data_IF_718556527320
#
_entry.id   IF_718556527320
#
_cell.length_a   1.000
_cell.length_b   1.000
_cell.length_c   1.000
_cell.angle_alpha   90.00
_cell.angle_beta   90.00
_cell.angle_gamma   90.00
#
_symmetry.space_group_name_H-M   'P 1'
#
loop_
_entity.id
_entity.type
_entity.pdbx_description
1 polymer ?
#
# COMPACT_ATOMS: atom_id res chain seq x y z
N UNK A 1 39.48 17.66 -35.32
CA UNK A 1 40.12 17.97 -33.84
C UNK A 1 38.38 18.34 -33.37
N UNK A 2 37.86 17.16 -33.26
CA UNK A 2 36.52 17.72 -32.80
C UNK A 2 36.34 17.69 -30.84
N UNK A 3 36.12 18.59 -30.48
CA UNK A 3 36.08 19.21 -28.82
C UNK A 3 35.54 17.73 -27.89
N UNK A 4 36.52 17.20 -27.12
CA UNK A 4 36.30 16.80 -25.89
C UNK A 4 35.47 17.00 -24.86
N UNK A 5 35.10 18.53 -24.94
CA UNK A 5 33.64 18.62 -23.91
C UNK A 5 32.50 17.87 -24.46
N UNK A 6 32.22 17.23 -22.86
CA UNK A 6 31.10 16.96 -22.77
C UNK A 6 31.27 15.40 -22.17
N UNK A 7 32.97 14.32 -21.94
CA UNK A 7 32.64 13.60 -21.40
C UNK A 7 33.85 13.69 -19.67
N UNK A 8 33.34 12.32 -19.12
CA UNK A 8 34.10 12.44 -17.57
C UNK A 8 34.30 11.32 -17.45
N UNK A 9 35.49 11.33 -17.18
CA UNK A 9 36.52 10.17 -16.51
C UNK A 9 36.36 10.05 -14.83
N UNK A 10 35.96 8.35 -14.69
CA UNK A 10 35.76 8.30 -13.49
C UNK A 10 37.02 7.03 -12.89
N UNK A 11 37.38 7.12 -11.84
CA UNK A 11 38.18 5.79 -10.93
C UNK A 11 37.83 5.46 -9.83
N UNK A 12 37.17 4.41 -10.49
CA UNK A 12 35.83 3.57 -9.63
C UNK A 12 36.85 2.33 -9.16
N UNK A 13 37.13 2.45 -7.96
CA UNK A 13 38.32 1.63 -6.86
C UNK A 13 39.57 0.90 -7.85
N UNK A 14 40.02 1.95 -8.53
CA UNK A 14 41.06 1.73 -9.66
C UNK A 14 40.98 1.19 -10.92
N UNK A 15 39.71 1.36 -11.11
CA UNK A 15 39.26 0.93 -12.56
C UNK A 15 38.56 2.27 -13.43
N UNK A 16 38.97 2.73 -14.36
CA UNK A 16 39.00 3.98 -15.27
C UNK A 16 37.63 3.74 -16.11
N UNK A 17 36.38 4.78 -15.75
CA UNK A 17 35.11 4.49 -16.60
C UNK A 17 35.21 5.66 -17.27
N UNK A 18 34.39 6.17 -18.45
CA UNK A 18 34.89 6.90 -19.09
C UNK A 18 33.13 6.81 -19.46
N UNK A 19 32.50 8.13 -19.63
CA UNK A 19 31.24 8.68 -19.91
C UNK A 19 30.63 10.03 -19.87
N UNK A 20 29.51 10.28 -21.03
CA UNK A 20 29.23 11.66 -20.72
C UNK A 20 28.05 12.62 -19.82
N UNK A 21 28.10 13.83 -19.85
CA UNK A 21 27.22 14.41 -19.25
C UNK A 21 25.74 14.10 -19.27
N UNK A 22 25.53 13.61 -20.06
CA UNK A 22 24.31 13.31 -20.57
C UNK A 22 23.65 11.82 -20.24
N UNK A 23 24.51 10.87 -19.91
CA UNK A 23 24.63 9.81 -19.20
C UNK A 23 24.29 10.11 -17.67
N UNK A 24 25.16 10.68 -17.35
CA UNK A 24 24.91 11.10 -16.02
C UNK A 24 23.70 11.96 -15.29
N UNK A 25 23.18 12.77 -16.41
CA UNK A 25 22.04 13.70 -16.54
C UNK A 25 20.82 12.45 -15.79
N UNK A 26 20.76 11.70 -16.38
CA UNK A 26 19.71 10.50 -16.61
C UNK A 26 19.75 9.98 -14.50
N UNK A 27 20.57 10.15 -14.07
CA UNK A 27 20.91 10.10 -12.53
C UNK A 27 20.15 10.64 -11.46
N UNK A 28 19.36 11.96 -12.22
CA UNK A 28 18.61 12.93 -11.55
C UNK A 28 19.44 13.53 -10.87
N UNK A 29 18.91 14.94 -10.55
CA UNK A 29 19.83 16.09 -10.26
C UNK A 29 20.02 15.68 -8.56
N UNK A 30 19.19 14.79 -7.27
CA UNK A 30 19.08 14.58 -6.47
C UNK A 30 20.25 13.59 -6.28
N UNK A 31 20.16 12.75 -7.18
CA UNK A 31 21.26 11.91 -7.18
C UNK A 31 22.85 12.55 -6.63
N UNK A 32 24.46 11.39 -6.24
CA UNK A 32 25.55 12.27 -5.92
C UNK A 32 25.93 12.39 -7.05
N UNK A 33 25.64 11.40 -8.26
CA UNK A 33 26.46 11.76 -9.68
C UNK A 33 25.72 13.22 -10.51
N UNK A 34 24.74 12.95 -9.77
CA UNK A 34 24.20 14.48 -10.91
C UNK A 34 24.72 15.28 -10.14
N UNK A 35 24.88 15.76 -8.73
CA UNK A 35 25.59 16.94 -8.01
C UNK A 35 26.76 16.58 -8.90
N UNK A 36 27.73 16.11 -9.13
CA UNK A 36 28.40 16.03 -10.26
C UNK A 36 28.77 17.07 -10.96
N UNK A 37 27.66 17.00 -11.81
CA UNK A 37 27.02 17.89 -12.62
C UNK A 37 26.66 19.68 -12.31
N UNK A 38 26.92 19.53 -11.30
CA UNK A 38 26.33 21.07 -10.30
C UNK A 38 27.85 22.05 -10.56
N UNK A 39 27.58 23.29 -10.65
CA UNK A 39 28.85 24.08 -11.61
C UNK A 39 29.59 24.55 -10.02
N UNK A 40 29.11 24.37 -8.57
CA UNK A 40 29.73 24.29 -7.49
C UNK A 40 30.62 22.90 -7.29
N UNK A 41 30.71 21.92 -8.04
CA UNK A 41 31.36 20.76 -7.75
C UNK A 41 32.25 20.64 -9.23
N UNK A 42 32.53 21.75 -10.02
CA UNK A 42 33.59 22.10 -11.57
C UNK A 42 34.39 22.12 -10.39
N UNK A 43 35.28 21.42 -9.71
CA UNK A 43 36.59 21.55 -9.02
C UNK A 43 37.58 21.64 -10.31
N UNK A 44 38.29 22.78 -10.68
CA UNK A 44 38.95 22.97 -11.71
C UNK A 44 38.41 22.83 -13.41
N UNK A 45 38.61 24.42 -13.14
CA UNK A 45 38.48 24.47 -14.82
C UNK A 45 40.15 24.76 -14.87
N UNK A 46 40.95 23.86 -15.87
CA UNK A 46 41.89 23.91 -15.52
C UNK A 46 42.65 25.51 -16.46
N UNK A 47 43.80 25.90 -15.83
CA UNK A 47 44.37 27.13 -16.52
C UNK A 47 44.95 27.02 -17.60
N UNK A 48 44.61 27.68 -18.32
CA UNK A 48 45.46 27.43 -19.92
C UNK A 48 46.97 26.56 -19.60
N UNK A 49 46.86 25.56 -19.84
CA UNK A 49 48.41 24.80 -19.89
C UNK A 49 48.22 23.37 -19.07
N UNK A 50 47.15 23.46 -18.18
CA UNK A 50 47.26 21.74 -17.71
C UNK A 50 46.37 20.91 -18.35
N UNK A 51 47.79 19.73 -18.60
CA UNK A 51 46.71 18.63 -19.57
C UNK A 51 46.31 17.82 -18.40
N UNK A 52 45.56 18.49 -17.46
CA UNK A 52 44.56 17.55 -16.38
C UNK A 52 43.72 17.39 -16.90
N UNK A 53 43.69 15.99 -17.13
CA UNK A 53 42.23 15.36 -17.88
C UNK A 53 41.68 14.92 -16.41
N UNK A 54 40.83 15.31 -15.79
CA UNK A 54 40.34 15.51 -14.73
C UNK A 54 39.64 14.13 -14.42
N UNK A 55 40.50 13.52 -13.43
CA UNK A 55 39.71 11.61 -13.37
C UNK A 55 39.06 12.49 -11.33
N UNK A 56 37.67 11.47 -11.40
CA UNK A 56 36.77 11.83 -10.20
C UNK A 56 36.63 10.46 -9.75
N UNK A 57 37.90 10.23 -8.22
CA UNK A 57 38.21 9.09 -8.12
C UNK A 57 36.97 8.83 -6.69
N UNK A 58 36.67 7.19 -6.96
CA UNK A 58 35.69 6.88 -6.04
C UNK A 58 36.16 5.99 -5.23
N UNK A 59 36.04 5.59 -4.06
CA UNK A 59 36.47 4.01 -3.59
C UNK A 59 35.69 3.36 -2.95
N UNK A 60 34.84 2.88 -4.15
CA UNK A 60 33.87 1.78 -4.53
C UNK A 60 34.01 0.61 -5.40
N UNK A 61 33.18 -0.13 -5.06
CA UNK A 61 33.19 -1.10 -5.79
C UNK A 61 32.93 -0.82 -7.50
N UNK A 62 33.73 -1.34 -8.28
CA UNK A 62 33.69 -1.15 -9.96
C UNK A 62 33.05 -1.94 -10.40
N UNK A 63 32.49 -3.50 -10.41
CA UNK A 63 31.45 -4.02 -10.68
C UNK A 63 30.09 -3.75 -10.65
N UNK A 64 30.27 -3.45 -9.47
CA UNK A 64 28.39 -2.57 -9.35
C UNK A 64 28.37 -1.45 -10.11
N UNK A 65 29.21 -0.38 -10.26
CA UNK A 65 29.32 0.69 -10.71
C UNK A 65 29.20 0.37 -12.40
N UNK A 66 29.74 -0.57 -13.09
CA UNK A 66 29.45 -0.62 -14.34
C UNK A 66 28.03 -1.15 -14.45
N UNK A 67 27.43 -1.59 -13.75
CA UNK A 67 26.22 -2.31 -14.01
C UNK A 67 25.28 -1.08 -13.69
N UNK A 68 25.44 -0.38 -12.66
CA UNK A 68 24.85 1.39 -12.21
C UNK A 68 24.67 2.13 -13.48
N UNK A 69 26.45 1.94 -14.19
CA UNK A 69 26.45 3.09 -15.45
C UNK A 69 25.61 2.43 -16.67
N UNK A 70 25.68 1.58 -17.25
CA UNK A 70 24.73 0.80 -17.88
C UNK A 70 24.08 0.79 -17.95
N UNK A 71 22.66 0.69 -16.58
CA UNK A 71 21.22 1.18 -16.57
C UNK A 71 20.96 2.64 -16.86
N UNK A 72 21.89 3.53 -16.64
CA UNK A 72 21.58 5.21 -16.85
C UNK A 72 21.86 5.36 -18.40
N UNK A 73 22.97 4.41 -19.49
CA UNK A 73 23.22 4.26 -20.58
C UNK A 73 21.53 4.65 -21.00
N UNK A 74 21.12 2.40 -21.12
CA UNK A 74 20.14 2.12 -21.60
C UNK A 74 18.80 2.53 -20.65
N UNK A 75 18.38 2.79 -19.44
CA UNK A 75 17.47 2.61 -18.87
C UNK A 75 16.67 1.16 -18.33
N UNK A 76 17.87 -0.01 -18.76
CA UNK A 76 17.84 -1.22 -18.36
C UNK A 76 18.26 -1.73 -17.44
N UNK A 77 17.78 -2.36 -16.14
CA UNK A 77 19.00 -3.24 -15.13
C UNK A 77 19.63 -4.73 -15.26
N UNK A 78 20.36 -5.24 -16.05
CA UNK A 78 21.29 -6.09 -16.24
C UNK A 78 21.95 -6.22 -15.22
N UNK A 79 21.80 -7.27 -14.49
CA UNK A 79 22.34 -7.57 -13.01
C UNK A 79 23.11 -9.51 -13.62
N UNK A 80 24.29 -9.02 -13.49
CA UNK A 80 24.90 -10.56 -14.09
C UNK A 80 24.32 -11.73 -12.42
N UNK A 81 24.80 -12.80 -12.97
CA UNK A 81 24.36 -14.01 -12.27
C UNK A 81 24.95 -14.01 -11.28
N UNK A 82 26.05 -13.92 -11.25
CA UNK A 82 27.08 -13.96 -9.68
C UNK A 82 26.99 -12.82 -9.22
N UNK A 83 26.22 -11.55 -9.48
CA UNK A 83 26.61 -10.25 -8.61
C UNK A 83 25.49 -10.58 -7.96
N UNK A 84 25.85 -10.29 -5.97
CA UNK A 84 25.08 -10.47 -5.36
C UNK A 84 23.82 -9.07 -5.19
N UNK A 85 22.85 -9.29 -5.35
CA UNK A 85 21.34 -8.21 -5.85
C UNK A 85 21.75 -7.08 -4.35
N UNK A 86 21.84 -7.34 -3.17
CA UNK A 86 22.21 -6.95 -1.74
C UNK A 86 23.38 -5.78 -2.29
N UNK A 87 24.20 -6.38 -2.68
CA UNK A 87 25.59 -5.80 -2.98
C UNK A 87 25.05 -4.69 -4.27
N UNK A 88 24.51 -4.82 -4.96
CA UNK A 88 24.37 -3.82 -5.89
C UNK A 88 23.55 -2.74 -5.11
N UNK A 89 22.20 -2.74 -4.98
CA UNK A 89 21.54 -1.85 -4.22
C UNK A 89 21.98 -1.12 -2.84
N UNK A 90 22.91 -2.07 -2.22
CA UNK A 90 23.65 -1.16 -1.40
C UNK A 90 24.93 0.26 -2.68
N UNK A 91 25.44 -0.32 -3.14
CA UNK A 91 25.91 0.57 -4.00
C UNK A 91 24.99 2.08 -4.87
N UNK A 92 23.90 1.36 -5.35
CA UNK A 92 22.77 2.03 -6.17
C UNK A 92 22.20 3.25 -4.71
N UNK A 93 22.38 3.04 -3.66
CA UNK A 93 21.99 3.75 -2.54
C UNK A 93 22.97 4.44 -2.36
N UNK A 94 24.23 4.75 -2.47
CA UNK A 94 25.61 5.34 -2.35
C UNK A 94 25.13 6.39 -3.28
N UNK A 95 25.56 6.25 -4.59
CA UNK A 95 25.27 6.53 -5.66
C UNK A 95 23.79 7.71 -6.06
N UNK A 96 22.50 7.36 -4.94
CA UNK A 96 21.66 7.73 -5.39
C UNK A 96 20.64 7.51 -6.22
N UNK A 97 21.16 6.28 -6.96
CA UNK A 97 20.64 5.45 -7.78
C UNK A 97 18.99 4.71 -7.83
N UNK A 98 18.95 4.25 -6.30
CA UNK A 98 17.93 3.10 -5.63
C UNK A 98 16.84 3.51 -6.61
N UNK A 99 16.46 4.54 -6.63
CA UNK A 99 15.12 4.71 -7.43
C UNK A 99 14.60 3.99 -8.45
N UNK A 100 16.25 4.67 -9.69
CA UNK A 100 16.74 4.19 -11.09
C UNK A 100 16.14 2.39 -11.00
N UNK A 101 17.35 2.25 -9.90
CA UNK A 101 17.53 0.43 -9.62
C UNK A 101 16.06 -0.32 -9.82
N UNK A 102 15.15 0.50 -8.57
CA UNK A 102 13.10 0.17 -8.42
C UNK A 102 12.30 0.04 -10.02
N UNK A 103 12.62 1.23 -10.29
CA UNK A 103 11.83 1.61 -11.51
C UNK A 103 12.23 0.62 -12.57
N UNK A 104 13.91 0.37 -12.84
CA UNK A 104 13.90 -0.58 -13.48
C UNK A 104 14.09 -2.31 -13.36
N UNK A 105 13.80 -2.72 -12.04
CA UNK A 105 13.51 -3.76 -11.71
C UNK A 105 12.47 -4.41 -12.22
N UNK A 106 10.95 -3.79 -11.74
CA UNK A 106 9.79 -4.34 -12.39
C UNK A 106 9.45 -3.47 -13.25
N UNK A 107 8.35 -4.09 -14.16
CA UNK A 107 7.81 -2.82 -15.07
C UNK A 107 6.59 -2.30 -14.63
N UNK A 108 6.37 -1.60 -14.96
CA UNK A 108 4.38 -0.89 -14.92
C UNK A 108 3.64 -1.30 -14.07
N UNK A 109 3.41 -1.36 -12.80
CA UNK A 109 2.39 -2.65 -12.38
C UNK A 109 1.04 -2.63 -13.79
N UNK A 110 0.87 -3.92 -14.07
CA UNK A 110 -0.43 -4.07 -14.73
C UNK A 110 -0.76 -5.94 -14.59
N UNK A 111 -1.61 -5.74 -13.13
CA UNK A 111 -2.48 -7.03 -13.31
C UNK A 111 -2.84 -8.17 -14.01
N UNK A 112 -3.07 -7.99 -15.58
CA UNK A 112 -2.89 -9.15 -16.19
C UNK A 112 -1.34 -9.66 -16.52
N UNK A 113 -0.34 -8.86 -16.37
CA UNK A 113 1.05 -9.27 -16.69
C UNK A 113 1.60 -9.70 -15.24
N UNK A 114 1.77 -9.70 -14.24
CA UNK A 114 1.85 -10.19 -12.95
C UNK A 114 2.08 -11.53 -13.17
N UNK A 115 3.09 -11.92 -12.54
CA UNK A 115 3.75 -13.49 -11.98
C UNK A 115 4.29 -13.23 -10.72
N UNK A 116 3.83 -14.74 -10.10
CA UNK A 116 4.73 -14.89 -8.57
C UNK A 116 6.02 -14.68 -8.75
N UNK A 117 6.84 -13.71 -7.87
CA UNK A 117 7.73 -13.38 -7.71
C UNK A 117 8.40 -14.33 -6.87
N UNK A 118 7.83 -14.50 -5.41
CA UNK A 118 8.64 -15.45 -4.24
C UNK A 118 7.31 -15.14 -3.28
N UNK A 119 7.27 -16.13 -1.86
CA UNK A 119 6.60 -16.12 -1.01
C UNK A 119 7.36 -15.97 0.23
N UNK A 120 6.82 -15.48 1.13
CA UNK A 120 7.65 -15.13 2.28
C UNK A 120 7.23 -15.85 3.59
N UNK A 121 7.62 -16.56 4.49
CA UNK A 121 7.23 -17.11 5.30
C UNK A 121 7.52 -16.54 6.69
N UNK A 122 6.49 -15.91 7.20
CA UNK A 122 6.56 -14.77 8.35
C UNK A 122 6.72 -15.70 9.46
N UNK A 123 7.04 -14.96 10.75
CA UNK A 123 7.68 -15.97 11.79
C UNK A 123 6.56 -15.90 12.81
N UNK A 124 5.45 -14.84 12.59
CA UNK A 124 4.31 -14.65 13.42
C UNK A 124 3.43 -16.28 14.25
N UNK A 125 3.33 -16.81 15.53
CA UNK A 125 2.64 -17.52 16.15
C UNK A 125 1.19 -17.74 15.92
N UNK A 126 0.54 -16.80 15.40
CA UNK A 126 -1.02 -17.23 14.93
C UNK A 126 -1.37 -15.84 13.67
N UNK A 127 -2.59 -16.33 12.98
CA UNK A 127 -3.08 -15.66 11.88
C UNK A 127 -2.71 -13.94 11.45
N UNK A 128 -2.61 -14.40 10.30
CA UNK A 128 -2.55 -13.00 9.44
C UNK A 128 -4.12 -12.03 9.82
N UNK A 129 -3.70 -10.62 10.42
CA UNK A 129 -4.96 -9.61 10.44
C UNK A 129 -4.66 -8.70 9.25
N UNK A 130 -3.51 -8.38 8.58
CA UNK A 130 -3.79 -7.60 7.66
C UNK A 130 -2.48 -7.66 7.03
N UNK A 131 -1.99 -7.07 5.82
CA UNK A 131 -0.92 -6.54 4.84
C UNK A 131 -0.88 -5.60 4.36
N UNK A 132 -0.46 -4.50 4.24
CA UNK A 132 -0.45 -3.43 3.96
C UNK A 132 0.75 -3.02 2.52
N UNK A 133 0.68 -2.92 1.58
CA UNK A 133 1.70 -2.61 0.61
C UNK A 133 2.45 -0.94 1.06
N UNK A 134 4.00 -1.16 1.28
CA UNK A 134 4.38 0.03 1.13
C UNK A 134 4.83 1.05 -0.07
N UNK A 135 4.75 2.24 -0.11
CA UNK A 135 5.20 3.18 -0.77
C UNK A 135 6.30 2.89 -1.55
N UNK A 136 7.55 2.19 -0.94
CA UNK A 136 8.80 2.19 -1.58
C UNK A 136 8.90 0.70 -2.13
N UNK A 137 7.57 0.11 -2.45
CA UNK A 137 7.95 -1.24 -3.04
C UNK A 137 7.94 -1.97 -1.86
N UNK A 138 8.21 -2.20 -0.46
CA UNK A 138 8.35 -2.64 0.69
C UNK A 138 6.59 -3.73 0.85
N UNK A 139 6.76 -4.52 2.35
CA UNK A 139 4.89 -4.38 2.97
C UNK A 139 5.27 -4.40 4.38
N UNK A 140 4.13 -4.35 5.03
CA UNK A 140 3.81 -4.89 6.63
C UNK A 140 2.67 -5.54 6.59
N UNK A 141 2.72 -6.85 7.71
CA UNK A 141 2.17 -8.00 8.11
C UNK A 141 1.78 -7.39 9.48
N UNK A 142 0.77 -7.37 9.88
CA UNK A 142 -0.04 -7.64 11.15
C UNK A 142 -0.47 -8.67 11.73
N UNK A 143 0.21 -9.38 12.80
CA UNK A 143 -0.45 -10.78 13.34
C UNK A 143 -0.32 -10.81 14.82
N UNK A 144 -1.85 -11.01 15.30
CA UNK A 144 -2.02 -10.84 16.89
C UNK A 144 -1.77 -9.32 17.09
N UNK A 145 -0.48 -9.29 18.35
CA UNK A 145 -0.29 -7.73 18.35
C UNK A 145 1.03 -7.39 17.83
N UNK A 146 1.82 -8.21 16.64
CA UNK A 146 2.92 -7.55 16.09
C UNK A 146 2.59 -7.08 15.13
N UNK A 147 3.44 -6.08 14.44
CA UNK A 147 3.53 -6.10 13.24
C UNK A 147 4.82 -5.97 12.54
N UNK A 148 5.21 -6.60 11.40
CA UNK A 148 6.36 -7.21 10.71
C UNK A 148 6.54 -6.31 9.45
N UNK A 149 7.60 -5.49 9.69
CA UNK A 149 8.19 -4.41 8.21
C UNK A 149 8.75 -4.78 7.67
N UNK A 150 8.66 -4.85 6.10
CA UNK A 150 9.50 -5.70 5.02
C UNK A 150 9.82 -4.37 4.20
N UNK A 151 11.20 -3.89 4.14
CA UNK A 151 11.79 -3.49 2.73
C UNK A 151 11.60 -3.84 1.96
N UNK A 152 11.75 -3.02 0.55
CA UNK A 152 11.10 -3.37 -0.96
C UNK A 152 12.37 -4.43 -1.11
N UNK A 153 13.18 -5.19 -0.74
CA UNK A 153 14.04 -6.44 -1.07
C UNK A 153 13.45 -7.31 -0.11
N UNK A 154 12.72 -7.45 0.91
CA UNK A 154 11.90 -8.27 1.34
C UNK A 154 12.79 -8.63 2.52
N UNK A 155 13.65 -7.32 3.18
CA UNK A 155 13.90 -8.02 4.68
C UNK A 155 13.31 -7.48 5.82
N UNK A 156 13.38 -8.23 6.75
CA UNK A 156 12.71 -7.92 7.73
C UNK A 156 13.72 -6.51 8.47
N UNK A 157 12.59 -5.37 8.62
CA UNK A 157 12.78 -4.29 9.93
C UNK A 157 12.45 -4.82 11.27
N UNK A 158 13.22 -3.83 12.18
CA UNK A 158 12.51 -4.30 13.19
C UNK A 158 10.95 -4.52 13.97
N UNK A 159 10.17 -5.65 13.89
CA UNK A 159 9.22 -5.46 14.79
C UNK A 159 8.99 -4.85 15.32
N UNK A 160 7.30 -4.23 15.54
CA UNK A 160 6.82 -3.21 15.86
C UNK A 160 5.52 -3.74 16.68
N UNK A 161 5.34 -3.29 17.95
CA UNK A 161 4.18 -3.45 18.51
C UNK A 161 3.34 -2.14 19.60
N UNK A 162 2.67 -2.17 19.39
CA UNK A 162 1.29 -0.76 20.63
C UNK A 162 1.20 -1.58 21.73
N UNK A 163 2.02 -1.40 22.74
CA UNK A 163 1.39 -2.17 23.70
C UNK A 163 1.40 -3.77 23.98
N UNK A 164 1.42 -4.23 23.21
CA UNK A 164 1.36 -5.60 22.72
C UNK A 164 0.15 -6.08 22.51
N UNK A 165 -0.73 -4.78 22.45
CA UNK A 165 -2.70 -5.10 22.05
C UNK A 165 -2.45 -5.63 20.64
N UNK A 166 -4.03 -6.37 20.12
CA UNK A 166 -4.27 -6.86 19.28
C UNK A 166 -4.60 -5.44 18.41
N UNK A 167 -3.72 -5.85 16.87
CA UNK A 167 -3.69 -4.94 16.02
C UNK A 167 -5.16 -5.35 15.38
N UNK A 168 -5.86 -3.58 15.18
CA UNK A 168 -6.96 -4.32 14.29
C UNK A 168 -6.21 -4.14 12.93
N UNK A 169 -6.09 -2.86 12.51
CA UNK A 169 -5.42 -2.36 10.81
C UNK A 169 -3.62 -1.92 11.49
N UNK A 170 -3.58 -1.60 10.28
CA UNK A 170 -2.06 -1.19 9.98
C UNK A 170 -2.14 -0.17 8.72
N UNK A 171 -1.32 0.62 8.14
CA UNK A 171 -1.65 1.50 7.23
C UNK A 171 -0.07 2.70 7.15
N UNK A 172 0.52 2.73 5.86
CA UNK A 172 1.36 3.19 5.76
C UNK A 172 1.01 4.74 5.83
N UNK A 173 1.74 5.89 6.15
CA UNK A 173 1.43 7.51 5.78
C UNK A 173 2.32 7.48 4.74
N UNK A 174 3.34 7.23 4.87
CA UNK A 174 4.58 7.44 3.90
C UNK A 174 5.30 6.68 3.96
N UNK A 175 6.70 6.44 3.37
CA UNK A 175 8.02 5.60 3.35
C UNK A 175 8.58 5.18 4.93
N UNK A 176 8.60 5.75 5.29
CA UNK A 176 9.13 5.97 7.25
C UNK A 176 8.36 5.99 7.88
N UNK A 177 7.03 6.44 7.51
CA UNK A 177 5.89 6.37 8.70
C UNK A 177 4.67 5.21 8.56
N UNK A 178 4.62 4.38 9.59
CA UNK A 178 3.48 3.44 9.74
C UNK A 178 2.82 3.79 10.81
N UNK A 179 1.57 3.41 10.57
CA UNK A 179 0.55 3.75 11.45
C UNK A 179 -0.39 2.44 12.10
N UNK A 180 -0.20 2.36 13.12
CA UNK A 180 -1.07 0.89 13.79
C UNK A 180 -2.30 1.37 14.67
N UNK A 181 -2.96 0.54 14.54
CA UNK A 181 -4.68 0.55 15.19
C UNK A 181 -4.84 -0.70 16.08
N UNK A 182 -4.97 -0.27 17.28
CA UNK A 182 -4.77 -1.76 18.41
C UNK A 182 -5.85 -1.83 19.33
N UNK A 183 -6.59 -2.50 19.56
CA UNK A 183 -7.50 -2.89 20.52
C UNK A 183 -7.06 -2.54 21.89
N UNK A 184 -8.59 -1.67 22.52
CA UNK A 184 -7.93 -1.37 24.32
C UNK A 184 -8.09 -2.92 24.87
N UNK A 185 -7.07 -2.36 26.09
CA UNK A 185 -7.39 -3.19 27.23
C UNK A 185 -7.79 -2.57 28.42
N UNK A 186 -8.76 -3.62 28.97
CA UNK A 186 -9.78 -3.33 29.95
C UNK A 186 -8.89 -3.06 31.23
N UNK A 187 -9.25 -1.64 31.38
CA UNK A 187 -8.87 -0.92 33.03
C UNK A 187 -7.22 -0.60 32.94
N UNK A 188 -6.39 -0.77 31.86
CA UNK A 188 -5.20 -0.18 31.32
C UNK A 188 -4.78 1.77 30.84
N UNK A 189 -5.68 1.53 30.07
CA UNK A 189 -5.88 2.62 28.97
C UNK A 189 -4.47 2.54 28.08
N UNK A 190 -4.51 1.27 27.65
CA UNK A 190 -3.45 0.23 26.61
C UNK A 190 -4.33 0.21 25.50
N UNK A 191 -3.56 0.37 24.41
CA UNK A 191 -3.98 0.12 22.73
C UNK A 191 -4.93 1.71 22.44
N UNK A 192 -5.33 2.12 21.40
CA UNK A 192 -5.52 2.78 20.67
C UNK A 192 -4.86 3.30 19.36
N UNK A 193 -4.10 3.86 18.92
CA UNK A 193 -3.66 4.07 17.64
C UNK A 193 -1.81 4.42 17.74
N UNK A 194 -0.81 4.50 17.53
CA UNK A 194 0.61 5.04 17.10
C UNK A 194 0.82 4.78 15.74
N UNK A 195 2.17 6.50 16.05
CA UNK A 195 3.01 6.41 14.36
C UNK A 195 3.74 5.96 14.89
N UNK A 196 4.51 5.14 14.20
CA UNK A 196 6.00 4.50 13.77
C UNK A 196 7.11 4.97 12.82
N UNK A 197 8.06 4.94 13.12
CA UNK A 197 9.51 4.62 12.01
C UNK A 197 8.83 3.23 11.33
N UNK A 198 8.97 3.28 9.91
CA UNK A 198 9.19 1.73 9.26
C UNK A 198 10.37 1.28 8.91
N UNK A 199 11.56 1.87 9.33
CA UNK A 199 12.79 1.18 9.36
C UNK A 199 13.52 1.00 10.85
N UNK A 200 13.04 1.61 11.66
CA UNK A 200 13.49 1.63 13.10
C UNK A 200 12.71 0.87 14.11
N UNK A 201 11.18 1.27 13.92
CA UNK A 201 10.50 0.50 14.87
C UNK A 201 9.83 1.56 15.62
N UNK A 202 10.31 2.28 15.97
CA UNK A 202 10.40 3.42 16.90
C UNK A 202 8.85 4.33 17.32
N UNK A 203 8.25 4.30 18.26
CA UNK A 203 7.37 5.24 18.11
C UNK A 203 7.62 6.55 18.48
N UNK A 204 6.98 7.43 17.12
CA UNK A 204 6.89 8.76 17.00
C UNK A 204 5.94 9.39 17.59
N UNK A 205 4.53 9.01 17.42
CA UNK A 205 3.34 9.28 18.18
C UNK A 205 2.75 8.58 18.69
N UNK A 206 2.05 8.91 20.03
CA UNK A 206 0.71 8.36 20.49
C UNK A 206 -0.22 8.97 20.11
N UNK A 207 -1.24 8.71 18.88
CA UNK A 207 -2.58 9.25 18.65
C UNK A 207 -3.66 9.27 19.96
N UNK A 208 -4.01 9.83 20.56
CA UNK A 208 -5.23 10.20 21.58
C UNK A 208 -6.25 10.84 21.02
N UNK A 209 -7.27 10.39 21.54
CA UNK A 209 -8.62 11.12 21.12
C UNK A 209 -9.44 11.97 22.74
N UNK A 210 -9.73 12.69 22.46
CA UNK A 210 -9.92 13.71 23.38
C UNK A 210 -11.69 14.47 23.16
N UNK A 211 -12.40 13.82 24.38
CA UNK A 211 -13.99 14.35 24.09
C UNK A 211 -13.93 15.14 25.31
N UNK A 212 -14.72 15.99 24.75
CA UNK A 212 -15.19 17.05 26.01
C UNK A 212 -13.52 17.48 26.81
N UNK A 213 -12.69 17.78 26.35
CA UNK A 213 -10.98 18.17 26.80
C UNK A 213 -10.42 17.13 27.62
N UNK A 214 -11.07 16.11 28.12
CA UNK A 214 -10.66 14.43 28.11
C UNK A 214 -10.37 13.59 27.25
N UNK A 215 -8.94 13.70 27.79
CA UNK A 215 -8.27 12.39 27.09
C UNK A 215 -8.81 10.81 27.51
N UNK A 216 -9.50 10.42 26.27
CA UNK A 216 -10.16 9.39 26.50
C UNK A 216 -9.95 7.59 25.92
N UNK A 217 -9.88 6.85 26.28
CA UNK A 217 -8.84 5.16 25.90
C UNK A 217 -9.97 5.14 24.71
N UNK A 218 -9.96 4.42 23.63
CA UNK A 218 -10.71 3.68 22.86
C UNK A 218 -9.83 2.61 22.10
N UNK A 219 -10.91 2.05 21.06
CA UNK A 219 -10.35 0.89 20.21
C UNK A 219 -10.27 1.48 19.04
N UNK A 220 -9.13 1.39 18.18
CA UNK A 220 -8.75 2.05 17.05
C UNK A 220 -9.29 0.74 16.06
N UNK A 221 -9.82 1.30 15.08
CA UNK A 221 -10.29 -0.19 13.71
C UNK A 221 -9.76 0.23 12.76
N UNK A 222 -10.13 0.38 11.03
CA UNK A 222 -9.77 0.49 9.84
C UNK A 222 -9.37 2.01 10.16
N UNK A 223 -8.50 1.76 9.03
CA UNK A 223 -7.52 3.29 8.68
C UNK A 223 -7.99 3.79 7.56
N UNK A 224 -7.20 5.21 7.21
CA UNK A 224 -7.56 5.76 5.98
C UNK A 224 -6.52 7.23 5.85
N UNK A 225 -5.99 7.73 5.04
CA UNK A 225 -5.18 8.71 5.02
C UNK A 225 -5.27 9.38 3.71
N UNK A 226 -5.74 10.73 4.34
CA UNK A 226 -5.42 11.89 2.80
C UNK A 226 -3.79 12.49 2.64
N UNK A 227 -3.34 12.06 1.38
CA UNK A 227 -2.02 12.28 1.14
C UNK A 227 -2.33 14.18 1.00
N UNK A 228 -3.47 14.71 0.55
CA UNK A 228 -3.64 15.65 -0.11
C UNK A 228 -4.06 16.65 1.59
N UNK A 229 -4.26 16.66 2.38
CA UNK A 229 -5.44 17.17 3.85
C UNK A 229 -3.77 17.23 4.25
N UNK A 230 -3.24 15.93 4.32
CA UNK A 230 -2.54 15.22 5.44
C UNK A 230 -2.65 14.78 6.83
N UNK A 231 -4.23 14.00 6.61
CA UNK A 231 -4.98 13.68 7.94
C UNK A 231 -4.78 12.37 7.83
N UNK A 232 -4.95 11.50 9.22
CA UNK A 232 -5.38 10.17 9.47
C UNK A 232 -6.62 10.18 9.83
N UNK A 233 -7.38 9.60 9.32
CA UNK A 233 -8.58 9.28 9.64
C UNK A 233 -8.88 7.32 10.31
N UNK A 234 -9.76 7.23 11.34
CA UNK A 234 -9.46 5.97 11.92
C UNK A 234 -11.33 5.76 12.58
N UNK A 235 -11.86 4.48 12.43
CA UNK A 235 -13.00 4.23 13.19
C UNK A 235 -12.45 3.85 14.79
N UNK A 236 -13.09 4.99 15.42
CA UNK A 236 -12.92 4.74 17.07
C UNK A 236 -14.01 4.27 17.61
N UNK A 237 -13.30 3.32 18.56
CA UNK A 237 -14.85 2.59 19.76
C UNK A 237 -14.40 2.94 21.15
N UNK A 238 -15.12 3.87 22.10
CA UNK A 238 -14.85 4.32 22.80
C UNK A 238 -15.96 3.63 24.25
N UNK A 239 -15.51 4.00 25.24
CA UNK A 239 -16.36 3.23 26.42
C UNK A 239 -17.92 3.94 27.10
N UNK A 240 -17.79 5.34 26.62
CA UNK A 240 -18.76 6.04 26.81
C UNK A 240 -20.07 6.62 25.77
N UNK A 241 -20.64 5.34 24.82
CA UNK A 241 -20.81 5.80 24.25
C UNK A 241 -20.67 6.54 22.95
N UNK A 242 -19.13 7.18 23.06
CA UNK A 242 -18.89 7.88 21.83
C UNK A 242 -17.80 7.18 20.84
N UNK A 243 -18.65 6.84 20.02
CA UNK A 243 -18.49 6.31 18.97
C UNK A 243 -18.38 6.83 17.59
N UNK A 244 -17.30 6.96 16.54
CA UNK A 244 -17.06 7.71 15.34
C UNK A 244 -15.78 7.45 14.82
N UNK A 245 -15.87 8.71 13.64
CA UNK A 245 -14.35 8.82 13.32
C UNK A 245 -13.83 9.99 13.86
N UNK A 246 -12.34 9.57 14.13
CA UNK A 246 -11.11 10.35 14.43
C UNK A 246 -10.64 10.87 13.51
N UNK A 247 -10.19 11.92 13.43
CA UNK A 247 -9.10 12.77 12.69
C UNK A 247 -7.71 13.31 13.34
N UNK A 248 -6.91 13.30 13.01
CA UNK A 248 -5.23 13.68 13.32
C UNK A 248 -4.82 14.17 12.73
N UNK A 249 -4.14 15.21 12.26
CA UNK A 249 -2.68 15.87 11.89
C UNK A 249 -1.46 14.82 11.63
N UNK A 250 -1.09 14.44 10.29
CA UNK A 250 -0.23 13.51 10.21
C UNK A 250 1.23 13.90 10.60
N UNK A 251 1.47 15.41 10.51
CA UNK A 251 2.94 16.10 11.00
C UNK A 251 2.91 15.69 12.57
N UNK A 252 2.08 16.48 13.39
CA UNK A 252 1.45 16.35 14.78
C UNK A 252 1.13 15.29 15.55
N UNK A 253 0.86 14.77 15.06
CA UNK A 253 -0.04 13.41 15.60
C UNK A 253 -1.19 14.07 16.75
N UNK A 254 -1.81 15.42 16.69
CA UNK A 254 -2.40 16.13 17.27
C UNK A 254 -4.16 15.80 16.91
N UNK A 255 -5.54 15.59 17.30
CA UNK A 255 -6.44 15.15 17.45
C UNK A 255 -7.08 16.56 16.58
N UNK A 256 -7.23 16.48 15.21
CA UNK A 256 -8.17 17.77 14.60
C UNK A 256 -9.83 17.92 15.03
N UNK A 257 -10.13 16.58 14.40
CA UNK A 257 -11.01 16.83 14.65
C UNK A 257 -12.06 15.29 15.16
N UNK A 258 -13.01 15.28 15.17
CA UNK A 258 -14.11 13.98 15.57
C UNK A 258 -15.28 14.03 14.42
N UNK A 259 -16.13 13.11 14.38
CA UNK A 259 -16.98 12.50 13.54
C UNK A 259 -17.86 12.06 14.21
N UNK A 260 -18.92 12.15 15.50
CA UNK A 260 -19.56 11.66 16.31
C UNK A 260 -20.39 10.50 15.27
N UNK A 261 -20.28 9.26 15.65
CA UNK A 261 -22.01 8.20 15.06
C UNK A 261 -23.36 8.79 15.00
N UNK A 262 -24.23 9.00 14.18
CA UNK A 262 -25.59 9.31 13.92
C UNK A 262 -26.48 8.47 14.17
N UNK A 263 -27.71 7.82 14.63
CA UNK A 263 -28.24 6.71 14.49
C UNK A 263 -28.66 6.25 13.80
N UNK A 264 -28.06 4.87 13.41
CA UNK A 264 -28.40 3.98 12.71
C UNK A 264 -26.83 4.15 11.56
N UNK A 265 -25.95 4.66 11.62
CA UNK A 265 -24.62 4.20 11.24
C UNK A 265 -23.87 3.74 12.46
N UNK A 266 -23.23 2.69 12.07
CA UNK A 266 -21.91 2.18 12.94
C UNK A 266 -20.45 2.21 12.61
N UNK A 267 -20.81 3.72 12.58
CA UNK A 267 -19.04 4.38 12.17
C UNK A 267 -18.04 3.93 12.92
N UNK A 268 -18.29 3.92 14.71
CA UNK A 268 -16.92 3.39 15.33
C UNK A 268 -16.73 1.49 15.09
N UNK A 269 -17.55 1.03 14.54
CA UNK A 269 -17.22 -0.33 14.61
C UNK A 269 -16.61 -0.94 12.39
N UNK A 270 -16.14 0.42 11.65
CA UNK A 270 -16.30 0.66 10.61
C UNK A 270 -15.22 -0.84 9.94
N UNK A 271 -15.48 -1.24 9.15
CA UNK A 271 -14.09 -2.76 8.66
C UNK A 271 -13.57 -2.12 7.27
N UNK A 272 -14.03 -0.85 6.74
CA UNK A 272 -13.16 -0.14 5.84
C UNK A 272 -13.60 1.52 5.58
N UNK A 273 -12.43 2.06 5.81
CA UNK A 273 -12.21 3.43 6.12
C UNK A 273 -11.63 3.83 4.02
N UNK A 274 -12.02 4.63 3.54
CA UNK A 274 -11.50 4.97 1.64
C UNK A 274 -11.87 6.19 1.77
N UNK A 275 -10.72 7.18 1.76
CA UNK A 275 -10.82 8.83 1.88
C UNK A 275 -11.12 9.28 -0.25
N UNK A 276 -11.75 10.08 -0.43
CA UNK A 276 -12.03 10.21 -1.76
C UNK A 276 -11.86 11.38 -1.88
N UNK A 277 -10.57 11.78 -2.69
CA UNK A 277 -9.78 13.17 -2.93
C UNK A 277 -10.59 13.94 -4.07
N UNK A 278 -11.42 13.34 -5.13
CA UNK A 278 -12.20 13.94 -5.49
C UNK A 278 -13.31 14.57 -5.34
N UNK A 279 -13.89 13.92 -4.69
CA UNK A 279 -15.50 14.60 -3.37
C UNK A 279 -14.95 15.37 -1.94
N UNK A 280 -13.62 14.91 -1.80
CA UNK A 280 -13.12 15.34 -0.43
C UNK A 280 -14.05 15.03 0.75
N UNK A 281 -14.32 13.95 0.52
CA UNK A 281 -15.28 12.92 1.80
C UNK A 281 -14.47 11.55 1.80
N UNK A 282 -15.04 11.08 2.95
CA UNK A 282 -14.54 9.92 3.66
C UNK A 282 -15.41 8.93 3.43
N UNK A 283 -15.67 7.69 2.31
CA UNK A 283 -16.42 6.66 2.74
C UNK A 283 -16.06 5.90 4.29
N UNK A 284 -16.96 5.36 4.64
CA UNK A 284 -17.16 4.43 5.95
C UNK A 284 -18.19 3.07 5.26
N UNK A 285 -17.65 1.84 5.80
CA UNK A 285 -18.40 0.93 5.18
C UNK A 285 -18.23 0.06 6.74
N UNK A 286 -19.41 -0.36 7.06
CA UNK A 286 -19.48 -1.49 8.23
C UNK A 286 -20.54 -2.37 7.31
N UNK A 287 -19.68 -3.94 7.64
CA UNK A 287 -20.19 -5.01 6.85
C UNK A 287 -20.38 -6.47 7.15
N UNK A 288 -21.22 -7.62 6.54
CA UNK A 288 -20.81 -8.69 7.30
C UNK A 288 -19.52 -9.38 7.29
N UNK A 289 -19.27 -9.99 8.32
CA UNK A 289 -19.73 -10.49 9.23
C UNK A 289 -19.74 -9.92 10.32
N UNK A 290 -19.39 -8.52 10.47
CA UNK A 290 -19.00 -7.70 12.08
C UNK A 290 -20.16 -7.42 12.07
N UNK A 291 -21.24 -6.79 11.44
CA UNK A 291 -22.58 -6.60 11.82
C UNK A 291 -23.40 -7.18 10.86
N UNK A 292 -25.22 -7.70 11.60
CA UNK A 292 -25.77 -8.12 10.77
C UNK A 292 -26.69 -7.50 9.40
N UNK A 293 -26.64 -5.64 9.61
CA UNK A 293 -27.19 -5.28 8.83
C UNK A 293 -25.77 -4.52 8.13
N UNK A 294 -25.93 -4.22 6.47
CA UNK A 294 -24.68 -3.40 6.04
C UNK A 294 -25.10 -2.14 6.03
N UNK A 295 -23.92 -1.05 6.53
CA UNK A 295 -23.81 0.44 6.30
C UNK A 295 -22.50 0.92 5.53
N UNK A 296 -22.97 1.91 4.08
CA UNK A 296 -22.11 2.64 4.11
C UNK A 296 -22.19 3.94 3.62
N UNK A 297 -21.55 4.63 3.72
CA UNK A 297 -22.05 5.94 3.71
C UNK A 297 -20.56 6.82 3.42
N UNK A 298 -20.87 8.23 2.95
CA UNK A 298 -20.42 8.81 2.25
C UNK A 298 -20.23 10.33 3.64
N UNK A 299 -18.70 10.52 4.53
CA UNK A 299 -19.03 11.73 5.56
C UNK A 299 -18.11 12.89 4.40
N UNK A 300 -19.29 14.03 5.00
CA UNK A 300 -17.94 15.62 4.69
C UNK A 300 -18.21 16.37 5.67
N UNK A 301 -16.57 16.67 6.38
CA UNK A 301 -16.19 17.14 7.21
C UNK A 301 -16.40 18.62 7.56
N UNK A 302 -16.97 19.11 6.11
CA UNK A 302 -17.27 20.60 6.09
C UNK A 302 -18.48 21.20 7.11
N UNK A 303 -19.22 20.10 6.31
CA UNK A 303 -20.69 19.88 6.96
C UNK A 303 -20.97 19.01 8.21
N UNK A 304 -20.40 18.13 8.55
CA UNK A 304 -20.51 17.33 9.50
C UNK A 304 -21.41 16.26 9.21
N UNK A 305 -22.22 15.79 8.41
CA UNK A 305 -23.18 15.27 7.60
C UNK A 305 -22.96 14.24 6.59
N UNK A 306 -23.76 13.25 6.81
CA UNK A 306 -23.82 12.47 5.89
C UNK A 306 -24.24 12.54 4.49
N UNK A 307 -23.64 12.29 3.37
CA UNK A 307 -24.03 13.35 2.27
C UNK A 307 -24.36 12.25 1.64
N UNK A 308 -24.34 10.89 1.63
CA UNK A 308 -24.99 9.57 0.60
C UNK A 308 -25.12 8.65 1.66
N UNK A 309 -25.49 8.04 1.48
CA UNK A 309 -25.69 6.45 2.31
C UNK A 309 -26.63 5.34 1.73
N UNK A 310 -26.16 4.34 1.96
CA UNK A 310 -26.58 3.09 1.46
C UNK A 310 -26.80 1.83 2.54
N UNK A 311 -27.94 1.11 3.14
CA UNK A 311 -28.00 0.27 3.64
C UNK A 311 -28.75 -1.34 3.68
N UNK A 312 -28.70 -2.37 3.70
CA UNK A 312 -29.35 -3.59 3.84
C UNK A 312 -30.58 -3.40 4.96
N UNK A 313 -30.51 -2.50 5.54
CA UNK A 313 -31.97 -2.99 6.94
C UNK A 313 -32.85 -2.40 5.89
N UNK A 314 -33.92 -3.22 5.86
CA UNK A 314 -35.47 -2.92 4.97
C UNK A 314 -35.51 -4.22 3.79
N UNK A 315 -34.11 -4.84 3.08
CA UNK A 315 -34.79 -5.40 1.81
C UNK A 315 -35.02 -6.90 2.49
N UNK A 316 -35.44 -7.38 3.30
CA UNK A 316 -34.98 -8.39 4.43
C UNK A 316 -36.80 -8.79 4.16
N UNK A 317 -37.37 -7.91 3.89
CA UNK A 317 -39.11 -8.22 4.41
C UNK A 317 -39.33 -8.46 3.01
N UNK A 318 -38.63 -8.60 2.12
CA UNK A 318 -38.75 -9.06 0.74
C UNK A 318 -38.31 -11.13 0.02
N UNK A 319 -37.83 -11.18 1.37
CA UNK A 319 -37.01 -12.20 1.44
C UNK A 319 -36.66 -13.46 0.14
N UNK A 320 -36.36 -13.09 -0.89
CA UNK A 320 -35.96 -14.08 -2.38
C UNK A 320 -34.69 -15.29 -1.52
N UNK A 321 -34.80 -16.47 -1.95
CA UNK A 321 -33.82 -17.66 -2.10
C UNK A 321 -32.74 -17.20 -2.19
N UNK A 322 -32.45 -16.12 -2.46
CA UNK A 322 -30.66 -15.62 -3.11
C UNK A 322 -30.47 -13.93 -2.53
N UNK A 323 -30.43 -14.23 -1.19
CA UNK A 323 -29.85 -12.72 -0.13
C UNK A 323 -28.51 -13.00 -0.51
N UNK A 324 -28.05 -12.37 -1.20
CA UNK A 324 -26.79 -12.08 -1.19
C UNK A 324 -26.10 -10.96 -0.35
N UNK A 325 -25.27 -11.09 0.67
CA UNK A 325 -24.66 -10.44 1.51
C UNK A 325 -23.17 -9.43 1.26
N UNK A 326 -23.54 -8.34 1.29
CA UNK A 326 -22.07 -7.54 1.50
C UNK A 326 -20.91 -7.83 2.30
N UNK A 327 -20.21 -8.31 2.16
CA UNK A 327 -19.10 -9.04 2.44
C UNK A 327 -17.57 -7.53 2.55
N UNK A 328 -17.62 -7.42 1.18
CA UNK A 328 -16.62 -5.86 1.37
C UNK A 328 -17.02 -5.12 0.34
N UNK A 329 -16.50 -3.58 0.46
CA UNK A 329 -16.75 -2.51 -0.41
C UNK A 329 -15.83 -2.06 -0.68
N UNK A 330 -15.10 -1.17 -1.70
CA UNK A 330 -15.07 0.01 -2.40
C UNK A 330 -15.21 1.17 -3.59
N UNK A 331 -14.68 2.13 -3.09
CA UNK A 331 -15.41 3.22 -3.65
C UNK A 331 -14.00 3.26 -5.37
N UNK A 332 -15.01 3.70 -6.25
CA UNK A 332 -14.06 3.76 -7.49
C UNK A 332 -14.51 5.44 -8.14
N UNK A 333 -13.87 6.38 -7.63
CA UNK A 333 -14.52 7.99 -7.94
C UNK A 333 -14.36 8.05 -9.40
N UNK A 334 -13.45 7.63 -10.36
CA UNK A 334 -13.33 7.20 -12.01
C UNK A 334 -14.95 7.13 -12.29
N UNK A 335 -15.93 6.10 -12.03
CA UNK A 335 -16.83 5.56 -12.45
C UNK A 335 -18.21 6.27 -11.44
N UNK A 336 -17.74 7.28 -10.43
CA UNK A 336 -18.25 7.63 -9.23
C UNK A 336 -19.54 6.65 -8.63
N UNK A 337 -18.72 5.42 -8.51
CA UNK A 337 -19.65 4.06 -8.21
C UNK A 337 -18.62 3.48 -7.06
N UNK A 338 -19.52 2.95 -6.07
CA UNK A 338 -18.93 1.72 -5.33
C UNK A 338 -19.16 0.41 -5.51
N UNK A 339 -17.80 -0.37 -5.92
CA UNK A 339 -18.20 -2.01 -5.95
C UNK A 339 -18.17 -2.16 -4.47
N UNK A 340 -19.17 -3.74 -5.04
CA UNK A 340 -19.42 -4.23 -3.55
C UNK A 340 -18.80 -5.75 -3.88
N UNK A 341 -18.68 -6.84 -3.38
CA UNK A 341 -18.48 -8.18 -3.31
C UNK A 341 -19.19 -9.21 -2.29
N UNK A 342 -19.83 -9.93 -3.07
CA UNK A 342 -20.95 -10.57 -2.49
C UNK A 342 -20.45 -12.30 -1.48
N UNK A 343 -21.00 -13.31 -0.96
CA UNK A 343 -20.09 -14.33 -0.46
C UNK A 343 -19.89 -15.48 -2.11
N UNK A 344 -20.27 -15.13 -2.44
CA UNK A 344 -20.47 -15.95 -4.00
C UNK A 344 -19.29 -15.56 -4.79
N UNK A 345 -18.60 -14.30 -4.12
CA UNK A 345 -17.48 -13.57 -5.56
C UNK A 345 -17.83 -13.01 -6.73
N UNK A 346 -19.56 -12.74 -6.36
CA UNK A 346 -20.67 -12.36 -7.69
C UNK A 346 -19.62 -10.36 -7.61
N UNK A 347 -19.89 -9.65 -8.17
CA UNK A 347 -19.36 -8.16 -7.86
C UNK A 347 -20.66 -7.40 -8.14
N UNK A 348 -20.91 -6.76 -6.98
CA UNK A 348 -22.09 -5.65 -7.46
C UNK A 348 -21.72 -3.80 -7.45
N UNK A 349 -22.58 -3.22 -8.16
CA UNK A 349 -22.15 -1.48 -8.33
C UNK A 349 -23.10 -0.80 -8.04
N UNK A 350 -23.08 -0.18 -6.94
CA UNK A 350 -24.15 0.91 -6.44
C UNK A 350 -23.40 2.30 -6.99
N UNK A 351 -24.45 3.51 -8.15
CA UNK A 351 -24.16 4.27 -8.73
C UNK A 351 -24.34 5.44 -7.37
N UNK A 352 -23.14 6.53 -7.39
CA UNK A 352 -23.89 7.18 -6.00
C UNK A 352 -24.55 8.80 -6.88
N UNK A 353 -24.91 8.99 -8.00
CA UNK A 353 -25.49 9.53 -8.33
C UNK A 353 -27.08 9.56 -8.22
N UNK A 354 -27.10 8.02 -8.61
CA UNK A 354 -28.54 7.46 -8.06
C UNK A 354 -28.97 7.28 -7.19
N UNK A 355 -30.30 7.83 -6.93
CA UNK A 355 -31.41 7.54 -5.72
C UNK A 355 -31.74 5.87 -5.26
N UNK A 356 -31.19 5.19 -6.27
CA UNK A 356 -31.78 3.93 -6.67
C UNK A 356 -30.28 3.25 -4.98
N UNK A 357 -31.24 2.55 -4.00
CA UNK A 357 -31.05 1.88 -2.94
C UNK A 357 -30.59 0.72 -3.30
N UNK A 358 -30.83 -0.17 -4.54
CA UNK A 358 -30.21 -1.48 -5.11
C UNK A 358 -28.74 -1.73 -5.68
N UNK A 359 -28.30 -2.71 -5.20
CA UNK A 359 -26.89 -3.10 -5.54
C UNK A 359 -27.19 -3.52 -7.03
N UNK A 360 -27.12 -3.13 -8.24
CA UNK A 360 -26.66 -3.70 -9.31
C UNK A 360 -25.43 -5.02 -9.12
N UNK A 361 -25.86 -6.66 -8.90
CA UNK A 361 -25.32 -7.29 -9.36
C UNK A 361 -24.86 -7.25 -11.27
N UNK A 362 -23.87 -7.56 -10.98
CA UNK A 362 -23.01 -8.49 -12.30
C UNK A 362 -23.22 -9.66 -12.64
N UNK A 363 -23.93 -9.85 -13.57
CA UNK A 363 -23.94 -11.25 -14.51
C UNK A 363 -22.50 -11.75 -14.90
N UNK A 364 -21.84 -11.48 -15.12
CA UNK A 364 -20.69 -11.23 -15.54
C UNK A 364 -19.46 -11.54 -14.91
N UNK A 365 -19.36 -11.31 -13.38
CA UNK A 365 -18.76 -12.00 -12.37
C UNK A 365 -18.73 -13.10 -12.08
N UNK A 366 -19.97 -14.03 -12.53
CA UNK A 366 -20.59 -15.51 -12.14
C UNK A 366 -18.94 -16.35 -12.62
N UNK A 367 -18.00 -16.22 -11.38
CA UNK A 367 -16.91 -17.59 -11.29
C UNK A 367 -17.57 -18.65 -11.04
N UNK A 368 -17.65 -19.54 -12.12
CA UNK A 368 -18.29 -20.94 -11.94
C UNK A 368 -17.31 -21.59 -10.87
N UNK A 369 -17.89 -21.46 -9.62
CA UNK A 369 -17.40 -22.36 -8.50
C UNK A 369 -18.53 -22.51 -7.68
N UNK A 370 -19.20 -23.99 -7.64
CA UNK A 370 -20.20 -24.01 -6.39
C UNK A 370 -19.13 -24.25 -5.09
N UNK A 371 -19.59 -23.22 -4.20
CA UNK A 371 -18.80 -23.73 -2.52
C UNK A 371 -19.10 -25.21 -1.92
N UNK A 372 -17.97 -25.75 -1.69
CA UNK A 372 -18.21 -26.81 -1.04
C UNK A 372 -17.83 -26.19 0.54
N UNK A 373 -18.62 -26.49 1.53
CA UNK A 373 -19.16 -26.00 2.21
C UNK A 373 -18.43 -26.23 3.56
N UNK A 374 -17.16 -26.22 3.13
CA UNK A 374 -16.80 -27.38 4.64
C UNK A 374 -15.09 -26.85 5.08
N UNK A 375 -14.53 -25.87 4.41
CA UNK A 375 -13.32 -24.68 4.86
C UNK A 375 -13.44 -23.88 5.08
N UNK A 376 -12.46 -23.14 6.28
CA UNK A 376 -12.53 -21.74 6.63
C UNK A 376 -12.05 -20.81 5.94
N UNK A 377 -13.57 -20.35 5.13
CA UNK A 377 -12.86 -19.78 3.76
C UNK A 377 -13.08 -18.05 4.60
N UNK A 378 -11.80 -17.66 4.03
CA UNK A 378 -11.43 -15.85 3.85
C UNK A 378 -12.12 -15.34 3.39
N UNK A 379 -12.94 -14.48 4.02
CA UNK A 379 -13.86 -13.41 3.48
C UNK A 379 -13.48 -12.73 1.81
N UNK A 380 -13.89 -12.00 0.93
CA UNK A 380 -13.12 -11.61 -0.31
C UNK A 380 -12.98 -10.10 -0.13
N UNK A 381 -11.65 -9.70 -0.49
CA UNK A 381 -11.52 -8.38 -0.47
C UNK A 381 -11.12 -7.80 -1.59
N UNK A 382 -11.80 -6.48 -2.07
CA UNK A 382 -11.73 -5.57 -2.96
C UNK A 382 -10.64 -4.97 -3.02
N UNK A 383 -9.82 -4.44 -4.14
CA UNK A 383 -8.93 -3.00 -4.59
C UNK A 383 -9.00 -2.58 -6.07
N UNK A 384 -8.77 -1.47 -5.71
CA UNK A 384 -8.15 -1.00 -7.06
C UNK A 384 -6.90 0.04 -7.11
N UNK A 385 -6.33 -0.17 -8.52
CA UNK A 385 -4.95 0.19 -9.02
C UNK A 385 -4.89 0.58 -9.95
N UNK A 386 -4.45 1.29 -10.71
CA UNK A 386 -4.10 2.33 -12.09
C UNK A 386 -5.42 1.69 -12.93
N UNK A 387 -6.48 1.95 -12.38
CA UNK A 387 -7.97 1.49 -13.61
C UNK A 387 -8.02 0.38 -13.31
N UNK A 388 -7.37 -0.92 -12.53
CA UNK A 388 -8.12 -2.33 -12.22
C UNK A 388 -8.51 -2.43 -11.47
N UNK A 389 -9.72 -3.26 -10.95
CA UNK A 389 -10.47 -3.78 -10.23
C UNK A 389 -9.72 -5.23 -9.93
N UNK A 390 -9.42 -5.55 -8.30
CA UNK A 390 -9.18 -7.21 -7.84
C UNK A 390 -10.03 -7.34 -7.01
N UNK A 391 -10.23 -8.53 -7.24
CA UNK A 391 -11.24 -9.62 -6.12
C UNK A 391 -10.63 -10.73 -5.52
N UNK A 392 -10.20 -10.85 -4.08
CA UNK A 392 -9.96 -12.08 -3.78
C UNK A 392 -10.32 -12.91 -3.28
N UNK A 393 -10.70 -14.19 -3.46
CA UNK A 393 -11.54 -15.21 -3.07
C UNK A 393 -10.21 -16.52 -3.17
N UNK A 394 -10.55 -17.32 -1.95
CA UNK A 394 -9.93 -18.83 -1.71
C UNK A 394 -8.64 -18.21 -1.37
N UNK A 395 -7.69 -19.11 -3.05
CA UNK A 395 -6.38 -19.13 -3.17
C UNK A 395 -5.83 -18.07 -4.14
N UNK A 396 -6.85 -17.36 -4.46
CA UNK A 396 -7.13 -17.18 -6.13
C UNK A 396 -7.06 -15.04 -5.91
N UNK A 397 -6.79 -14.24 -6.66
CA UNK A 397 -6.81 -13.13 -6.86
C UNK A 397 -7.69 -12.42 -8.64
N UNK A 398 -8.86 -12.50 -8.84
CA UNK A 398 -9.26 -12.33 -10.23
C UNK A 398 -9.30 -10.98 -10.11
N UNK A 399 -8.41 -10.23 -11.73
CA UNK A 399 -8.22 -9.36 -12.28
C UNK A 399 -9.30 -9.05 -13.40
N UNK A 400 -10.11 -7.39 -12.88
CA UNK A 400 -11.30 -7.54 -13.94
C UNK A 400 -10.52 -5.87 -14.72
N UNK A 401 -10.81 -5.74 -15.39
CA UNK A 401 -10.92 -4.75 -16.70
C UNK A 401 -11.22 -3.84 -17.04
N UNK A 402 -11.56 -2.30 -17.79
CA UNK A 402 -12.22 -1.75 -18.65
C UNK A 402 -13.43 -1.29 -18.36
N UNK A 403 -14.46 -0.87 -19.17
CA UNK A 403 -15.35 -0.19 -18.30
C UNK A 403 -16.90 -1.31 -17.53
N UNK A 404 -17.10 -1.76 -18.31
CA UNK A 404 -18.05 -3.75 -17.57
C UNK A 404 -17.17 -4.70 -16.80
N UNK A 405 -16.04 -3.91 -16.71
CA UNK A 405 -14.91 -4.73 -15.64
C UNK A 405 -15.40 -6.36 -15.79
N UNK A 406 -14.67 -6.99 -16.67
CA UNK A 406 -14.55 -8.27 -17.23
C UNK A 406 -13.66 -8.69 -16.63
N UNK A 407 -13.79 -10.13 -16.25
CA UNK A 407 -13.14 -10.65 -16.31
C UNK A 407 -11.45 -11.63 -16.75
N UNK A 408 -10.18 -10.49 -16.88
CA UNK A 408 -9.26 -10.36 -17.84
C UNK A 408 -7.93 -11.26 -17.47
N UNK A 409 -7.68 -11.51 -15.81
CA UNK A 409 -6.64 -12.48 -15.27
C UNK A 409 -6.81 -13.07 -14.43
N UNK A 410 -6.49 -13.80 -13.88
CA UNK A 410 -6.70 -14.85 -11.95
C UNK A 410 -5.37 -15.13 -11.98
N UNK A 411 -4.82 -14.82 -10.41
CA UNK A 411 -3.95 -14.97 -9.92
C UNK A 411 -3.71 -15.70 -9.21
N UNK A 412 -3.10 -17.06 -9.34
CA UNK A 412 -3.28 -18.19 -8.36
C UNK A 412 -1.73 -18.71 -8.34
N UNK A 413 -1.66 -19.24 -6.74
CA UNK A 413 -0.48 -20.34 -6.69
C UNK A 413 -0.81 -21.47 -7.01
N UNK A 414 -0.26 -22.47 -6.89
CA UNK A 414 -0.82 -23.84 -7.03
C UNK A 414 -0.81 -24.84 -5.96
N UNK A 415 -0.55 -24.10 -4.94
CA UNK A 415 -0.78 -24.62 -3.91
C UNK A 415 -0.71 -23.59 -2.63
N UNK A 416 -1.27 -24.13 -1.42
CA UNK A 416 -1.44 -22.81 -0.25
C UNK A 416 -2.65 -22.54 0.05
N UNK A 417 -2.96 -22.20 1.14
CA UNK A 417 -4.45 -21.71 2.05
C UNK A 417 -4.87 -20.47 1.30
N UNK A 418 -6.68 -20.28 2.07
CA UNK A 418 -6.77 -19.00 1.94
C UNK A 418 -6.52 -17.60 1.59
N UNK A 419 -6.98 -16.72 0.91
CA UNK A 419 -6.31 -15.63 1.00
C UNK A 419 -6.85 -14.48 2.29
N UNK A 420 -6.52 -14.16 2.98
CA UNK A 420 -7.13 -13.37 4.14
C UNK A 420 -7.15 -11.91 3.81
N UNK A 421 -6.37 -11.26 3.68
CA UNK A 421 -5.99 -10.43 3.17
C UNK A 421 -5.19 -9.93 1.95
N UNK A 422 -5.34 -8.79 0.96
CA UNK A 422 -4.46 -8.08 0.21
C UNK A 422 -4.03 -6.78 0.05
N UNK A 423 -2.79 -6.76 -1.17
CA UNK A 423 -2.79 -4.74 -0.77
C UNK A 423 -1.80 -4.42 -2.17
N UNK A 424 -1.87 -3.35 -2.55
CA UNK A 424 -1.24 -3.54 -3.73
C UNK A 424 -0.70 -1.91 -3.73
N UNK A 425 0.56 -1.69 -3.98
CA UNK A 425 1.41 -0.62 -3.79
C UNK A 425 2.77 -0.41 -3.76
N UNK A 426 3.79 0.43 -4.32
CA UNK A 426 5.24 0.07 -4.62
C UNK A 426 5.49 -0.44 -5.86
N UNK A 427 4.45 -0.69 -7.33
CA UNK A 427 4.59 -1.47 -7.95
C UNK A 427 4.36 -2.83 -7.79
N UNK A 428 3.97 -3.41 -6.67
CA UNK A 428 3.72 -5.16 -6.47
C UNK A 428 2.39 -4.94 -6.13
N UNK A 429 2.15 -6.49 -5.59
CA UNK A 429 0.79 -6.85 -5.17
C UNK A 429 1.18 -7.99 -4.32
N UNK A 430 0.66 -7.73 -3.07
CA UNK A 430 1.34 -8.82 -1.37
C UNK A 430 -0.09 -9.55 -1.58
N UNK A 431 -0.06 -10.63 -1.30
CA UNK A 431 -1.38 -11.79 -0.89
C UNK A 431 -0.95 -12.51 0.37
N UNK A 432 -1.48 -12.03 1.32
CA UNK A 432 -1.55 -12.87 2.67
C UNK A 432 -2.04 -13.67 2.66
N UNK A 433 -1.88 -15.02 3.12
CA UNK A 433 -2.74 -16.38 3.36
C UNK A 433 -3.08 -16.25 4.80
N UNK A 434 -4.43 -17.17 5.15
CA UNK A 434 -4.84 -17.94 6.61
C UNK A 434 -3.59 -18.86 6.73
N UNK A 435 -3.00 -19.62 5.98
CA UNK A 435 -2.44 -20.79 6.63
C UNK A 435 -0.59 -19.84 6.80
N UNK A 436 -0.02 -20.81 7.97
CA UNK A 436 1.49 -20.97 7.92
C UNK A 436 1.96 -19.42 7.61
N UNK A 437 1.27 -17.93 7.64
CA UNK A 437 1.76 -16.77 7.56
C UNK A 437 2.75 -16.25 6.96
N UNK A 438 2.56 -17.24 5.49
CA UNK A 438 2.84 -16.85 4.39
C UNK A 438 2.46 -15.56 3.63
N UNK A 439 3.22 -14.74 3.00
CA UNK A 439 2.45 -13.84 2.02
C UNK A 439 3.12 -14.29 0.66
N UNK A 440 2.29 -13.69 -0.42
CA UNK A 440 2.63 -13.88 -1.66
C UNK A 440 3.28 -12.76 -2.62
N UNK A 441 4.65 -12.21 -2.93
CA UNK A 441 4.86 -11.49 -4.26
C UNK A 441 4.39 -11.17 -5.42
N UNK A 442 4.21 -10.07 -6.16
CA UNK A 442 3.32 -10.78 -7.55
C UNK A 442 3.81 -9.03 -7.94
N UNK A 443 4.74 -9.79 -8.75
CA UNK A 443 5.84 -8.26 -10.00
C UNK A 443 5.16 -8.41 -11.27
N UNK A 444 5.67 -7.44 -11.79
CA UNK A 444 5.21 -7.35 -13.36
C UNK A 444 6.42 -7.51 -13.93
N UNK A 445 6.94 -8.17 -14.71
CA UNK A 445 8.55 -8.42 -15.61
C UNK A 445 8.53 -6.72 -16.15
N UNK A 446 9.85 -6.80 -16.34
CA UNK A 446 9.92 -5.57 -17.39
C UNK A 446 9.37 -6.31 -18.77
N UNK A 447 9.71 -5.14 -19.83
CA UNK A 447 9.13 -5.45 -21.09
C UNK A 447 10.17 -6.75 -21.61
N UNK A 448 9.91 -7.26 -22.42
CA UNK A 448 10.71 -8.02 -23.56
C UNK A 448 11.36 -7.18 -24.41
N UNK A 449 12.65 -7.52 -24.81
CA UNK A 449 13.63 -7.29 -25.66
C UNK A 449 12.82 -7.16 -27.07
N UNK A 450 12.10 -6.84 -27.93
CA UNK A 450 11.79 -6.88 -29.19
C UNK A 450 12.91 -6.94 -30.38
#
# INVERSE_FOLDING_TARGET
MESRRGRIRFNVGGKIFETTVTTLANAGRHSMLGALLDDSWNIRQPSEGDVADGEYFIDRNPACFSVLLDLLRTGELHVPPNMPEKLLYREALFYGLLDQVRAARWGPFDGNRLQLAGSVTGRAPGDGTAIRAGPDGGCCVAHGSMVHVYDWMLEEHRPISLDYQQVNDVGYIDADNIVITARERLGKGDGGMGVFSSSTGELRHRLRVSHYSQVKSFTAGALSFSSTDYKIFASCKGRCNEYGIGVWDQITGQQVDFFYELPGCSLGDADKLQWLNGDKCLMVATLFPRTDNCFIGLLDFRDKNVVWSWSDAGTSLLASLDDKRVLHAIAIEDSRSICVVNQYDDLGFIDLRSNSVGVRWSSRSKLMNRKVPNEESCYPKLATHNGQLFSSMNDGISVFCGPEWVLTSTLRRNYGGSICDFSIGGDRLFALHSEENVFDVWETPPSPII
#
